data_IF_531509047357
#
_entry.id   IF_531509047357
#
_cell.length_a   1.000
_cell.length_b   1.000
_cell.length_c   1.000
_cell.angle_alpha   90.00
_cell.angle_beta   90.00
_cell.angle_gamma   90.00
#
_symmetry.space_group_name_H-M   'P 1'
#
loop_
_entity.id
_entity.type
_entity.pdbx_description
1 polymer ?
#
# COMPACT_ATOMS: atom_id res chain seq x y z
N UNK A 1 -0.77 -40.34 27.52
CA UNK A 1 0.14 -38.87 27.57
C UNK A 1 -0.59 -37.70 27.06
N UNK A 2 -0.96 -36.93 27.45
CA UNK A 2 -2.11 -36.05 27.36
C UNK A 2 -1.02 -34.60 26.82
N UNK A 3 -1.47 -34.61 25.62
CA UNK A 3 -0.36 -33.33 24.91
C UNK A 3 -0.83 -31.93 25.89
N UNK A 4 0.29 -31.47 25.81
CA UNK A 4 -0.07 -30.02 26.85
C UNK A 4 0.21 -28.87 25.60
N UNK A 5 -0.84 -28.48 25.20
CA UNK A 5 -0.97 -27.88 24.00
C UNK A 5 -0.97 -26.33 25.07
N UNK A 6 -0.50 -25.61 24.79
CA UNK A 6 -0.55 -24.31 26.17
C UNK A 6 -1.82 -23.84 25.61
N UNK A 7 -2.93 -23.77 26.53
CA UNK A 7 -4.07 -22.93 26.37
C UNK A 7 -4.18 -21.34 26.72
N UNK A 8 -3.11 -21.15 25.63
CA UNK A 8 -2.95 -19.16 25.83
C UNK A 8 -2.09 -18.93 26.57
N UNK A 9 -1.56 -17.35 25.68
CA UNK A 9 -0.50 -16.76 26.76
C UNK A 9 -0.70 -15.83 27.79
N UNK A 10 -0.45 -16.54 28.81
CA UNK A 10 -0.51 -15.47 30.18
C UNK A 10 -0.71 -13.83 29.81
N UNK A 11 -1.56 -13.10 30.87
CA UNK A 11 -0.75 -11.96 30.35
C UNK A 11 0.19 -11.57 30.60
N UNK A 12 0.88 -12.32 32.00
CA UNK A 12 2.48 -11.75 31.98
C UNK A 12 3.26 -11.88 30.55
N UNK A 13 3.29 -12.74 29.89
CA UNK A 13 4.13 -13.77 28.80
C UNK A 13 3.30 -12.77 27.57
N UNK A 14 2.45 -11.96 27.62
CA UNK A 14 1.31 -11.07 26.77
C UNK A 14 2.21 -10.09 26.79
N UNK A 15 2.75 -9.91 28.36
CA UNK A 15 3.44 -8.19 28.39
C UNK A 15 4.79 -8.46 28.15
N UNK A 16 5.61 -9.35 28.73
CA UNK A 16 6.46 -9.71 27.85
C UNK A 16 6.77 -9.80 26.47
N UNK A 17 5.86 -10.14 25.45
CA UNK A 17 5.98 -9.98 24.06
C UNK A 17 5.79 -8.78 23.84
N UNK A 18 4.56 -7.71 24.42
CA UNK A 18 4.87 -6.16 24.10
C UNK A 18 6.08 -5.74 24.13
N UNK A 19 6.88 -5.95 25.25
CA UNK A 19 7.68 -5.54 26.00
C UNK A 19 9.11 -5.63 25.39
N UNK A 20 8.99 -6.74 24.08
CA UNK A 20 9.97 -6.96 23.35
C UNK A 20 9.57 -6.78 21.83
N UNK A 21 8.53 -6.58 21.52
CA UNK A 21 7.73 -5.78 20.26
C UNK A 21 8.99 -5.01 19.83
N UNK A 22 9.33 -4.67 18.92
CA UNK A 22 10.06 -3.49 18.60
C UNK A 22 9.10 -2.57 17.99
N UNK A 23 9.49 -1.44 18.70
CA UNK A 23 8.55 -0.43 18.62
C UNK A 23 8.58 -0.32 17.24
N UNK A 24 7.99 0.11 16.25
CA UNK A 24 7.84 0.81 15.05
C UNK A 24 8.99 2.56 15.05
N UNK A 25 9.66 2.68 14.50
CA UNK A 25 10.17 3.71 14.93
C UNK A 25 9.18 5.01 13.69
N UNK A 26 8.43 5.42 14.29
CA UNK A 26 7.98 6.52 13.64
C UNK A 26 9.12 6.96 13.59
N UNK A 27 9.67 7.34 12.49
CA UNK A 27 10.36 8.58 11.72
C UNK A 27 9.25 9.71 11.56
N UNK A 28 9.42 10.52 12.68
CA UNK A 28 8.50 11.67 12.78
C UNK A 28 9.81 12.72 12.29
N UNK A 29 9.78 12.72 10.89
CA UNK A 29 10.22 13.67 10.18
C UNK A 29 9.44 14.97 9.84
N UNK A 30 8.92 15.85 10.57
CA UNK A 30 7.73 16.45 9.88
C UNK A 30 7.79 16.69 8.19
N UNK A 31 6.97 16.58 7.26
CA UNK A 31 6.97 16.26 5.82
C UNK A 31 7.88 17.72 5.65
N UNK A 32 9.12 17.73 4.71
CA UNK A 32 9.47 19.23 4.07
C UNK A 32 8.36 19.97 3.37
N UNK A 33 8.21 20.94 4.49
CA UNK A 33 7.31 22.11 3.59
C UNK A 33 7.16 22.12 2.08
N UNK A 34 8.38 22.14 2.03
CA UNK A 34 8.43 22.54 -0.02
C UNK A 34 8.11 21.28 -0.55
N UNK A 35 8.54 19.89 0.01
CA UNK A 35 7.73 18.97 -1.02
C UNK A 35 6.37 18.61 -0.46
N UNK A 36 5.96 18.87 0.71
CA UNK A 36 4.27 18.73 0.87
C UNK A 36 3.60 20.08 -0.61
N UNK A 37 4.02 20.88 -0.24
CA UNK A 37 3.17 22.14 -0.84
C UNK A 37 3.61 21.40 -3.07
N UNK A 38 4.50 20.67 -3.35
CA UNK A 38 4.95 20.35 -4.57
C UNK A 38 3.85 19.24 -4.72
N UNK A 39 3.77 18.42 -3.65
CA UNK A 39 2.49 17.05 -3.83
C UNK A 39 1.26 17.68 -3.97
N UNK A 40 0.89 18.82 -3.04
CA UNK A 40 -0.74 19.32 -3.22
C UNK A 40 -0.17 19.96 -4.81
N UNK A 41 -0.01 21.13 -5.20
CA UNK A 41 0.45 21.32 -6.73
C UNK A 41 0.38 19.94 -7.52
N UNK A 42 0.68 18.81 -7.27
CA UNK A 42 1.07 18.22 -8.46
C UNK A 42 -0.38 17.34 -8.04
N UNK A 43 -1.02 17.42 -7.22
CA UNK A 43 -2.44 16.65 -7.10
C UNK A 43 -3.05 17.78 -7.70
N UNK A 44 -3.22 19.40 -8.19
CA UNK A 44 -4.63 19.99 -8.74
C UNK A 44 -4.23 19.96 -10.20
N UNK A 45 -2.74 19.70 -10.09
CA UNK A 45 -2.30 19.26 -11.88
C UNK A 45 -3.01 17.74 -12.24
N UNK A 46 -2.96 16.57 -11.23
CA UNK A 46 -3.76 15.33 -11.80
C UNK A 46 -5.21 15.73 -12.01
N UNK A 47 -5.40 15.75 -10.74
CA UNK A 47 -7.09 16.19 -11.01
C UNK A 47 -7.84 17.13 -12.38
N UNK A 48 -6.90 18.21 -12.77
CA UNK A 48 -7.14 18.93 -14.09
C UNK A 48 -6.94 17.69 -15.34
N UNK A 49 -5.96 17.01 -14.88
CA UNK A 49 -5.83 16.25 -15.83
C UNK A 49 -6.93 15.07 -16.38
N UNK A 50 -7.27 14.62 -14.99
CA UNK A 50 -8.58 13.30 -15.25
C UNK A 50 -9.84 14.06 -15.71
N UNK A 51 -10.06 15.31 -15.21
CA UNK A 51 -11.35 16.35 -15.97
C UNK A 51 -11.14 16.08 -17.18
N UNK A 52 -9.82 16.73 -17.69
CA UNK A 52 -9.48 16.56 -19.44
C UNK A 52 -9.57 15.66 -19.77
N UNK A 53 -9.05 14.62 -19.36
CA UNK A 53 -9.33 13.06 -20.12
C UNK A 53 -10.88 12.53 -20.16
N UNK A 54 -11.05 13.11 -18.91
CA UNK A 54 -13.24 12.26 -18.62
C UNK A 54 -14.20 13.08 -20.18
N UNK A 55 -12.91 14.17 -20.54
CA UNK A 55 -14.23 14.89 -21.27
C UNK A 55 -13.90 14.95 -22.33
N UNK A 56 -12.50 14.89 -22.86
CA UNK A 56 -12.50 14.33 -23.81
C UNK A 56 -11.95 12.62 -24.70
N UNK A 57 -12.20 11.57 -23.59
CA UNK A 57 -12.33 10.29 -24.08
C UNK A 57 -13.32 9.71 -23.37
N UNK A 58 -14.23 10.64 -22.63
CA UNK A 58 -15.21 9.76 -22.37
C UNK A 58 -15.29 8.66 -21.20
N UNK A 59 -13.93 8.62 -20.79
CA UNK A 59 -13.77 8.11 -19.49
C UNK A 59 -14.22 8.61 -17.84
N UNK A 60 -15.15 8.10 -17.55
CA UNK A 60 -15.71 8.38 -15.78
C UNK A 60 -14.54 8.91 -15.28
N UNK A 61 -14.29 10.09 -14.44
CA UNK A 61 -13.31 10.36 -13.68
C UNK A 61 -13.19 9.23 -12.59
N UNK A 62 -13.82 8.75 -12.03
CA UNK A 62 -13.61 7.35 -10.93
C UNK A 62 -13.22 6.50 -11.24
N UNK A 63 -13.38 6.04 -13.30
CA UNK A 63 -12.79 4.66 -13.63
C UNK A 63 -11.43 5.00 -13.06
N UNK A 64 -10.90 6.72 -14.25
CA UNK A 64 -9.54 7.04 -14.17
C UNK A 64 -8.87 6.73 -13.01
N UNK A 65 -9.14 7.45 -12.02
CA UNK A 65 -8.81 7.42 -10.39
C UNK A 65 -8.65 6.02 -9.73
N UNK A 66 -9.54 5.26 -10.50
CA UNK A 66 -8.93 3.51 -9.96
C UNK A 66 -7.93 3.00 -10.84
N UNK A 67 -7.87 3.49 -12.00
CA UNK A 67 -6.48 3.02 -12.68
C UNK A 67 -5.39 4.02 -12.24
N UNK A 68 -5.26 5.57 -11.89
CA UNK A 68 -4.44 5.64 -11.54
C UNK A 68 -4.03 5.28 -9.94
N UNK A 69 -4.77 4.85 -9.04
CA UNK A 69 -4.41 4.30 -8.22
C UNK A 69 -3.78 2.80 -8.09
N UNK A 70 -4.63 1.79 -8.85
CA UNK A 70 -3.54 0.49 -9.37
C UNK A 70 -2.09 0.66 -10.18
N UNK A 71 -1.72 1.30 -10.75
CA UNK A 71 -0.48 2.14 -11.70
C UNK A 71 0.39 2.61 -9.79
N UNK A 72 -0.29 3.32 -9.62
CA UNK A 72 0.16 3.57 -8.14
C UNK A 72 1.02 2.89 -7.10
N UNK A 73 0.40 1.51 -7.30
CA UNK A 73 0.35 0.69 -6.05
C UNK A 73 1.50 -0.37 -6.75
N UNK A 74 1.22 -0.91 -8.57
CA UNK A 74 2.28 -1.58 -8.79
C UNK A 74 3.49 -0.72 -8.63
N UNK A 75 3.61 0.53 -9.04
CA UNK A 75 5.13 1.15 -9.04
C UNK A 75 5.74 0.78 -7.36
N UNK A 76 4.54 1.51 -6.58
CA UNK A 76 5.13 0.94 -5.12
C UNK A 76 5.62 -0.17 -4.68
N UNK A 77 5.13 -1.37 -5.12
CA UNK A 77 5.07 -2.70 -5.20
C UNK A 77 6.77 -2.97 -5.33
N UNK A 78 6.68 -2.51 -6.94
CA UNK A 78 8.03 -2.88 -7.47
C UNK A 78 9.16 -2.27 -6.79
N UNK A 79 8.96 -1.16 -6.83
CA UNK A 79 9.92 -0.37 -5.87
C UNK A 79 10.14 -0.34 -4.24
N UNK A 80 9.61 -1.13 -3.50
CA UNK A 80 9.38 -1.35 -2.09
C UNK A 80 10.25 -2.93 -2.47
N UNK A 81 9.72 -3.60 -3.32
CA UNK A 81 10.72 -5.15 -3.75
C UNK A 81 11.77 -4.94 -4.09
N UNK A 82 12.21 -3.66 -5.01
CA UNK A 82 13.81 -3.79 -5.26
C UNK A 82 14.43 -2.69 -4.43
N UNK A 83 14.27 -2.26 -3.31
CA UNK A 83 14.81 -1.56 -2.42
C UNK A 83 15.48 -2.77 -1.08
N UNK A 84 14.20 -3.23 -1.11
CA UNK A 84 14.34 -4.83 -0.02
C UNK A 84 15.39 -5.52 -0.40
N UNK A 85 15.12 -5.77 -1.68
CA UNK A 85 16.12 -7.38 -2.47
C UNK A 85 17.89 -6.33 -2.43
N UNK A 86 17.97 -5.34 -2.40
CA UNK A 86 19.54 -4.23 -1.98
C UNK A 86 19.74 -4.60 -0.78
N UNK A 87 19.10 -4.13 0.20
CA UNK A 87 18.84 -4.60 1.69
C UNK A 87 19.51 -5.84 2.39
N UNK A 88 18.56 -6.89 1.55
CA UNK A 88 18.92 -8.46 1.97
C UNK A 88 20.49 -9.06 1.08
N UNK A 89 21.00 -8.26 0.09
CA UNK A 89 22.29 -8.31 -0.94
C UNK A 89 22.94 -7.29 0.45
N UNK A 90 22.87 -6.56 0.97
CA UNK A 90 23.65 -6.28 1.94
C UNK A 90 23.77 -6.34 3.15
N UNK A 91 23.53 -7.62 3.77
CA UNK A 91 22.93 -8.69 4.98
C UNK A 91 21.89 -7.84 6.10
N UNK A 92 21.64 -6.35 5.09
CA UNK A 92 20.85 -5.44 6.42
C UNK A 92 18.87 -6.34 6.70
N UNK A 93 19.33 -7.34 7.07
CA UNK A 93 17.81 -8.46 6.82
C UNK A 93 16.82 -7.73 7.84
N UNK A 94 16.91 -6.73 8.90
CA UNK A 94 15.82 -6.23 9.12
C UNK A 94 14.59 -5.04 8.71
N UNK A 95 16.06 -4.75 7.70
CA UNK A 95 15.50 -3.20 6.97
C UNK A 95 14.74 -4.27 6.16
N UNK A 96 15.37 -4.73 5.18
CA UNK A 96 14.70 -6.03 3.88
C UNK A 96 13.46 -6.36 3.99
N UNK A 97 13.63 -7.07 5.32
CA UNK A 97 11.94 -7.05 5.94
C UNK A 97 11.16 -6.58 5.81
N UNK A 98 11.02 -5.30 6.38
CA UNK A 98 10.49 -4.06 6.37
C UNK A 98 9.68 -3.57 5.10
N UNK A 99 10.87 -3.18 4.48
CA UNK A 99 10.25 -2.76 3.02
C UNK A 99 9.82 -4.09 1.76
N UNK A 100 9.86 -5.08 1.83
CA UNK A 100 8.87 -6.32 1.44
C UNK A 100 7.77 -6.65 2.30
N UNK A 101 7.78 -6.10 3.39
CA UNK A 101 6.22 -5.99 4.36
C UNK A 101 5.14 -5.17 3.97
N UNK A 102 5.88 -4.13 3.50
CA UNK A 102 5.23 -2.79 2.89
C UNK A 102 4.85 -2.76 1.31
N UNK A 103 5.84 -3.33 0.85
CA UNK A 103 5.17 -3.59 -0.78
C UNK A 103 4.14 -5.10 -0.37
N UNK A 104 3.99 -5.84 0.04
CA UNK A 104 2.98 -6.37 0.53
C UNK A 104 1.77 -5.72 0.97
N UNK A 105 1.52 -4.53 1.57
CA UNK A 105 0.33 -3.98 2.03
C UNK A 105 0.18 -3.43 0.91
N UNK A 106 0.62 -2.51 -0.63
CA UNK A 106 0.30 -2.11 -1.23
C UNK A 106 0.12 -3.24 -2.53
N UNK A 107 -0.11 -4.30 -2.33
CA UNK A 107 -0.21 -5.74 -3.14
C UNK A 107 -1.83 -5.58 -2.29
N UNK A 108 -1.61 -5.83 -1.09
CA UNK A 108 -3.28 -5.96 -0.86
C UNK A 108 -4.12 -4.68 -1.25
N UNK A 109 -3.51 -3.22 -1.38
CA UNK A 109 -4.55 -2.63 -1.50
C UNK A 109 -4.76 -2.74 -3.17
N UNK A 110 -4.18 -2.67 -3.86
CA UNK A 110 -3.93 -3.27 -5.51
C UNK A 110 -5.28 -4.26 -5.54
N UNK A 111 -5.47 -5.66 -4.76
CA UNK A 111 -6.49 -6.53 -4.51
C UNK A 111 -7.52 -6.09 -3.95
N UNK A 112 -7.47 -5.17 -3.06
CA UNK A 112 -9.04 -4.20 -2.85
C UNK A 112 -9.58 -3.70 -3.92
N UNK A 113 -8.75 -2.90 -4.39
CA UNK A 113 -9.02 -2.23 -5.46
C UNK A 113 -9.79 -2.93 -6.68
N UNK A 114 -8.96 -3.79 -7.08
CA UNK A 114 -9.49 -4.95 -8.08
C UNK A 114 -11.10 -6.02 -8.17
N UNK A 115 -11.13 -5.37 -6.82
CA UNK A 115 -12.85 -6.48 -6.34
C UNK A 115 -13.79 -4.46 -6.15
N UNK A 116 -13.92 -3.49 -6.48
CA UNK A 116 -14.48 -2.50 -6.15
C UNK A 116 -14.71 -2.04 -7.74
N UNK A 117 -16.04 -2.10 -7.60
CA UNK A 117 -16.90 -1.79 -8.91
C UNK A 117 -17.27 -0.15 -9.10
N UNK A 118 -16.42 0.89 -9.86
CA UNK A 118 -16.82 2.49 -10.08
C UNK A 118 -17.66 2.75 -10.99
N UNK A 119 -17.64 2.01 -11.76
CA UNK A 119 -18.35 2.33 -12.90
C UNK A 119 -19.16 0.87 -13.61
N UNK A 120 -20.12 1.40 -14.64
CA UNK A 120 -21.38 0.28 -15.11
C UNK A 120 -19.82 -0.33 -16.20
N UNK A 121 -19.11 0.26 -16.58
CA UNK A 121 -17.98 -0.12 -17.93
C UNK A 121 -16.93 -0.71 -17.16
N UNK A 122 -16.75 -1.10 -15.81
CA UNK A 122 -15.38 -0.88 -15.68
C UNK A 122 -15.00 -2.54 -15.30
N UNK A 123 -14.04 -2.41 -16.38
CA UNK A 123 -13.35 -3.57 -16.95
C UNK A 123 -12.16 -4.22 -16.49
N UNK A 124 -11.78 -3.58 -14.98
CA UNK A 124 -10.74 -3.80 -13.96
C UNK A 124 -11.44 -4.55 -12.95
N UNK A 125 -12.77 -4.93 -12.58
CA UNK A 125 -13.01 -5.77 -11.73
C UNK A 125 -13.39 -7.16 -12.43
N UNK A 126 -13.06 -7.81 -11.76
CA UNK A 126 -13.51 -9.27 -12.11
C UNK A 126 -14.85 -9.68 -11.90
N UNK A 127 -15.67 -9.23 -12.30
CA UNK A 127 -16.99 -9.51 -11.88
C UNK A 127 -18.78 -8.61 -12.09
N UNK A 128 -18.81 -9.18 -13.60
CA UNK A 128 -20.65 -8.94 -13.61
C UNK A 128 -20.09 -8.94 -15.38
N UNK A 129 -20.24 -10.01 -15.90
CA UNK A 129 -20.44 -10.99 -17.05
C UNK A 129 -21.41 -11.94 -16.31
N UNK A 130 -22.87 -11.23 -17.02
CA UNK A 130 -24.14 -12.13 -16.52
C UNK A 130 -23.91 -13.25 -17.48
#
# INVERSE_FOLDING_TARGET
>A
MTSSIPNGFSSEELQKLLDNASTEKCTSDEPDTDIAKLVLELGDNIEDYMDNMSTEQGVPPQLLGKVVMLLTCNRMIDWHSHISKKHAERGELDQAVGWARDAGKFQALANILSTIIVDENDEFTPGLSD
#
